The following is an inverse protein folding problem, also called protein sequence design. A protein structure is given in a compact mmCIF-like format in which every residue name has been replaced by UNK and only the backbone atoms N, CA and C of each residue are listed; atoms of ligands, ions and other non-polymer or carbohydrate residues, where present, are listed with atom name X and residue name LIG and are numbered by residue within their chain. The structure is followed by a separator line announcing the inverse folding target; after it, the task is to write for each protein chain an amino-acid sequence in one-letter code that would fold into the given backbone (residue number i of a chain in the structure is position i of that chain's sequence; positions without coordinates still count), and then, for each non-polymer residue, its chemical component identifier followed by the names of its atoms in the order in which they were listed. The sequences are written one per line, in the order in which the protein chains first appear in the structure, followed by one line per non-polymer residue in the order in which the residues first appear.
data_IF_440371841152
#
_entry.id   IF_440371841152
#
_cell.length_a   1.000
_cell.length_b   1.000
_cell.length_c   1.000
_cell.angle_alpha   90.00
_cell.angle_beta   90.00
_cell.angle_gamma   90.00
#
_symmetry.space_group_name_H-M   'P 1'
#
loop_
_entity.id
_entity.type
_entity.pdbx_description
1 polymer ?
2 water ?
#
# COMPACT_ATOMS: atom_id res chain seq x y z
N UNK A 2 -8.82 0.93 -24.41
CA UNK A 2 -9.36 0.07 -23.37
C UNK A 2 -9.12 -1.41 -23.71
N UNK A 3 -9.85 -1.90 -24.70
CA UNK A 3 -9.64 -3.25 -25.20
C UNK A 3 -8.36 -3.30 -26.03
N UNK A 4 -8.11 -2.24 -26.77
CA UNK A 4 -6.90 -2.10 -27.58
C UNK A 4 -5.67 -2.12 -26.68
N UNK A 5 -5.78 -1.51 -25.51
CA UNK A 5 -4.64 -1.37 -24.63
C UNK A 5 -4.64 -2.40 -23.50
N UNK A 6 -5.56 -3.36 -23.54
CA UNK A 6 -5.70 -4.29 -22.44
C UNK A 6 -4.42 -5.07 -22.14
N UNK A 7 -3.84 -5.69 -23.16
CA UNK A 7 -2.69 -6.56 -22.91
C UNK A 7 -1.52 -5.79 -22.30
N UNK A 8 -1.22 -4.61 -22.84
CA UNK A 8 -0.12 -3.82 -22.30
C UNK A 8 -0.43 -3.30 -20.88
N UNK A 9 -1.67 -2.86 -20.67
CA UNK A 9 -2.09 -2.38 -19.36
C UNK A 9 -1.97 -3.48 -18.31
N UNK A 10 -2.43 -4.67 -18.65
CA UNK A 10 -2.36 -5.82 -17.75
C UNK A 10 -0.91 -6.10 -17.37
N UNK A 11 -0.04 -6.12 -18.35
CA UNK A 11 1.38 -6.35 -18.08
C UNK A 11 1.96 -5.30 -17.11
N UNK A 12 1.55 -4.04 -17.26
CA UNK A 12 1.98 -2.98 -16.36
C UNK A 12 1.60 -3.26 -14.92
N UNK A 13 0.36 -3.71 -14.70
CA UNK A 13 -0.09 -4.03 -13.35
C UNK A 13 0.60 -5.27 -12.81
N UNK A 14 0.84 -6.23 -13.69
CA UNK A 14 1.57 -7.43 -13.28
C UNK A 14 2.96 -7.03 -12.80
N UNK A 15 3.63 -6.19 -13.58
CA UNK A 15 4.98 -5.77 -13.23
C UNK A 15 4.97 -4.93 -11.96
N UNK A 16 3.98 -4.06 -11.84
CA UNK A 16 3.83 -3.22 -10.64
C UNK A 16 3.63 -4.05 -9.37
N UNK A 17 2.71 -5.00 -9.40
CA UNK A 17 2.45 -5.83 -8.21
C UNK A 17 3.66 -6.67 -7.85
N UNK A 18 4.34 -7.21 -8.86
CA UNK A 18 5.55 -8.01 -8.59
C UNK A 18 6.63 -7.14 -7.94
N UNK A 19 6.81 -5.93 -8.46
CA UNK A 19 7.75 -5.00 -7.85
C UNK A 19 7.34 -4.64 -6.43
N UNK A 20 6.04 -4.53 -6.20
CA UNK A 20 5.52 -4.23 -4.87
C UNK A 20 5.95 -5.34 -3.88
N UNK A 21 5.77 -6.58 -4.30
CA UNK A 21 6.10 -7.74 -3.47
C UNK A 21 7.61 -7.86 -3.27
N UNK A 22 8.36 -7.67 -4.35
CA UNK A 22 9.82 -7.76 -4.26
C UNK A 22 10.39 -6.68 -3.34
N UNK A 23 9.87 -5.46 -3.47
CA UNK A 23 10.35 -4.36 -2.63
C UNK A 23 10.11 -4.64 -1.15
N UNK A 24 8.95 -5.21 -0.84
CA UNK A 24 8.62 -5.55 0.55
C UNK A 24 9.55 -6.63 1.09
N UNK A 25 9.84 -7.63 0.27
CA UNK A 25 10.70 -8.73 0.69
C UNK A 25 12.12 -8.20 0.95
N UNK A 26 12.57 -7.36 0.04
CA UNK A 26 13.92 -6.80 0.14
C UNK A 26 14.02 -5.92 1.39
N UNK A 27 13.01 -5.09 1.61
CA UNK A 27 13.02 -4.22 2.78
C UNK A 27 12.96 -5.02 4.08
N UNK A 28 12.15 -6.08 4.08
CA UNK A 28 11.96 -6.87 5.29
C UNK A 28 13.22 -7.67 5.59
N UNK A 29 13.83 -8.24 4.56
CA UNK A 29 15.08 -8.97 4.75
C UNK A 29 16.11 -8.05 5.40
N UNK A 30 16.18 -6.83 4.91
CA UNK A 30 17.12 -5.85 5.46
C UNK A 30 16.79 -5.56 6.93
N UNK A 31 15.51 -5.33 7.20
CA UNK A 31 15.08 -5.04 8.57
C UNK A 31 15.43 -6.17 9.52
N UNK A 32 15.32 -7.41 9.04
CA UNK A 32 15.52 -8.59 9.87
C UNK A 32 16.97 -8.91 10.12
N UNK A 33 17.86 -8.41 9.27
CA UNK A 33 19.26 -8.83 9.34
C UNK A 33 19.93 -8.62 10.70
N UNK A 34 19.79 -7.42 11.31
CA UNK A 34 20.45 -7.23 12.61
C UNK A 34 19.67 -7.86 13.76
N UNK A 35 18.54 -8.49 13.48
CA UNK A 35 17.65 -9.04 14.51
C UNK A 35 17.33 -10.52 14.32
N UNK A 36 18.00 -11.17 13.38
CA UNK A 36 17.56 -12.51 12.99
C UNK A 36 17.62 -13.53 14.13
N UNK A 37 18.40 -13.24 15.16
CA UNK A 37 18.52 -14.16 16.29
C UNK A 37 17.62 -13.80 17.49
N UNK A 38 16.74 -12.82 17.30
CA UNK A 38 15.79 -12.43 18.34
C UNK A 38 14.39 -12.79 17.84
N UNK A 39 13.86 -13.95 18.24
CA UNK A 39 12.58 -14.43 17.72
C UNK A 39 11.43 -13.43 17.89
N UNK A 40 11.32 -12.79 19.04
CA UNK A 40 10.27 -11.81 19.29
C UNK A 40 10.35 -10.66 18.29
N UNK A 41 11.56 -10.13 18.08
CA UNK A 41 11.74 -9.01 17.17
C UNK A 41 11.42 -9.43 15.74
N UNK A 42 11.77 -10.67 15.40
CA UNK A 42 11.49 -11.15 14.05
C UNK A 42 9.98 -11.14 13.83
N UNK A 43 9.24 -11.68 14.79
CA UNK A 43 7.79 -11.68 14.69
C UNK A 43 7.22 -10.26 14.63
N UNK A 44 7.78 -9.37 15.45
CA UNK A 44 7.33 -7.97 15.47
C UNK A 44 7.52 -7.29 14.11
N UNK A 45 8.70 -7.48 13.54
CA UNK A 45 9.04 -6.85 12.27
C UNK A 45 8.19 -7.38 11.12
N UNK A 46 7.90 -8.68 11.13
CA UNK A 46 7.04 -9.24 10.11
C UNK A 46 5.59 -8.75 10.28
N UNK A 47 5.10 -8.74 11.52
CA UNK A 47 3.74 -8.27 11.79
C UNK A 47 3.53 -6.83 11.36
N UNK A 48 4.53 -6.00 11.64
CA UNK A 48 4.51 -4.59 11.26
C UNK A 48 4.11 -4.44 9.80
N UNK A 49 4.88 -5.08 8.91
CA UNK A 49 4.62 -5.03 7.48
C UNK A 49 3.29 -5.69 7.09
N UNK A 50 2.97 -6.83 7.68
CA UNK A 50 1.79 -7.57 7.27
C UNK A 50 0.49 -6.88 7.71
N UNK A 51 0.56 -6.16 8.81
CA UNK A 51 -0.66 -5.59 9.40
C UNK A 51 -1.35 -4.53 8.55
N UNK A 52 -0.68 -4.07 7.48
CA UNK A 52 -1.30 -3.14 6.54
C UNK A 52 -2.44 -3.79 5.76
N UNK A 53 -2.33 -5.10 5.56
CA UNK A 53 -3.30 -5.82 4.75
C UNK A 53 -2.91 -5.87 3.28
N UNK A 54 -1.79 -5.24 2.92
CA UNK A 54 -1.40 -5.16 1.51
C UNK A 54 -0.88 -6.48 0.94
N UNK A 55 -0.58 -7.44 1.82
CA UNK A 55 0.06 -8.69 1.40
C UNK A 55 -0.82 -9.90 1.68
N UNK A 56 -0.97 -10.77 0.68
CA UNK A 56 -1.71 -12.02 0.86
C UNK A 56 -0.98 -12.94 1.82
N UNK A 57 0.35 -12.86 1.82
CA UNK A 57 1.17 -13.71 2.67
C UNK A 57 2.59 -13.18 2.82
N UNK A 58 3.19 -13.47 3.98
CA UNK A 58 4.62 -13.25 4.22
C UNK A 58 5.11 -14.44 5.02
N UNK A 59 6.24 -15.01 4.62
CA UNK A 59 6.80 -16.15 5.29
C UNK A 59 8.31 -15.97 5.39
N UNK A 60 8.88 -16.34 6.52
CA UNK A 60 10.34 -16.32 6.67
C UNK A 60 10.75 -17.76 6.91
N UNK A 61 11.66 -18.24 6.07
CA UNK A 61 12.09 -19.63 6.11
C UNK A 61 13.55 -19.74 6.55
N UNK A 62 13.81 -20.58 7.54
CA UNK A 62 15.17 -20.81 8.00
C UNK A 62 15.87 -21.73 6.99
N UNK A 63 16.95 -21.24 6.39
CA UNK A 63 17.62 -21.99 5.32
C UNK A 63 18.36 -23.25 5.80
N UNK A 64 18.83 -23.25 7.04
CA UNK A 64 19.58 -24.41 7.53
C UNK A 64 18.67 -25.60 7.86
N UNK A 65 17.51 -25.28 8.44
CA UNK A 65 16.55 -26.30 8.86
C UNK A 65 15.43 -26.49 7.84
N UNK A 66 15.23 -25.46 7.01
CA UNK A 66 14.18 -25.46 5.99
C UNK A 66 12.78 -25.33 6.58
N UNK A 67 12.69 -24.92 7.84
CA UNK A 67 11.38 -24.76 8.46
C UNK A 67 10.94 -23.31 8.47
N UNK A 68 9.63 -23.11 8.58
CA UNK A 68 9.08 -21.76 8.68
C UNK A 68 9.39 -21.19 10.06
N UNK A 69 9.96 -20.00 10.09
CA UNK A 69 10.28 -19.33 11.33
C UNK A 69 9.04 -18.55 11.78
N UNK A 70 8.45 -17.84 10.84
CA UNK A 70 7.23 -17.10 11.10
C UNK A 70 6.46 -16.97 9.79
N UNK A 71 5.15 -16.99 9.87
CA UNK A 71 4.35 -16.73 8.68
C UNK A 71 3.00 -16.10 8.99
N UNK A 72 2.44 -15.47 7.96
CA UNK A 72 1.19 -14.77 8.08
C UNK A 72 0.46 -14.93 6.75
N UNK A 73 -0.84 -15.15 6.83
CA UNK A 73 -1.63 -15.34 5.63
C UNK A 73 -2.93 -14.59 5.77
N UNK A 74 -3.36 -13.93 4.70
CA UNK A 74 -4.73 -13.46 4.61
C UNK A 74 -5.46 -14.15 3.46
N UNK A 75 -6.74 -13.87 3.31
CA UNK A 75 -7.45 -14.35 2.13
C UNK A 75 -6.86 -13.65 0.91
N UNK A 76 -6.50 -14.45 -0.10
CA UNK A 76 -5.87 -13.96 -1.33
C UNK A 76 -6.90 -13.48 -2.38
N UNK A 77 -8.16 -13.85 -2.19
CA UNK A 77 -9.23 -13.44 -3.11
C UNK A 77 -9.65 -12.01 -2.84
N UNK A 78 -10.35 -11.42 -3.82
CA UNK A 78 -10.95 -10.10 -3.64
C UNK A 78 -12.12 -10.17 -2.67
N UNK A 79 -12.20 -9.18 -1.79
CA UNK A 79 -13.35 -9.06 -0.91
C UNK A 79 -14.24 -7.92 -1.41
N UNK A 80 -15.47 -8.27 -1.81
CA UNK A 80 -16.46 -7.27 -2.19
C UNK A 80 -17.25 -6.80 -0.95
N UNK A 81 -16.79 -5.72 -0.33
CA UNK A 81 -17.43 -5.22 0.88
C UNK A 81 -18.65 -4.37 0.52
N UNK A 82 -19.84 -4.67 1.10
CA UNK A 82 -21.02 -3.87 0.72
C UNK A 82 -20.86 -2.41 1.10
N UNK A 83 -21.42 -1.54 0.27
CA UNK A 83 -21.35 -0.10 0.50
C UNK A 83 -21.90 0.26 1.86
N UNK A 84 -23.00 -0.40 2.25
CA UNK A 84 -23.66 -0.07 3.50
C UNK A 84 -22.81 -0.39 4.72
N UNK A 85 -21.84 -1.30 4.58
CA UNK A 85 -20.95 -1.64 5.68
C UNK A 85 -19.96 -0.50 5.95
N UNK A 86 -19.54 0.19 4.90
CA UNK A 86 -18.67 1.34 5.04
C UNK A 86 -19.29 2.42 5.93
N UNK A 87 -20.56 2.76 5.66
CA UNK A 87 -21.27 3.74 6.45
C UNK A 87 -21.41 3.24 7.90
N UNK A 88 -21.76 1.97 8.04
CA UNK A 88 -21.91 1.36 9.35
C UNK A 88 -20.63 1.46 10.17
N UNK A 89 -19.52 1.01 9.59
CA UNK A 89 -18.22 1.09 10.26
C UNK A 89 -17.79 2.55 10.47
N UNK A 90 -18.00 3.38 9.46
CA UNK A 90 -17.66 4.79 9.55
C UNK A 90 -16.21 5.03 9.93
N UNK A 91 -15.30 4.54 9.11
CA UNK A 91 -13.88 4.76 9.31
C UNK A 91 -13.47 6.20 9.07
N UNK A 92 -12.70 6.78 9.98
CA UNK A 92 -12.16 8.11 9.77
C UNK A 92 -11.01 8.06 8.77
N UNK A 93 -10.87 9.10 7.95
CA UNK A 93 -9.89 9.18 6.86
C UNK A 93 -8.42 9.03 7.31
N UNK A 94 -8.12 9.46 8.53
CA UNK A 94 -6.77 9.36 9.10
C UNK A 94 -5.66 9.96 8.24
N UNK A 95 -5.91 11.11 7.63
CA UNK A 95 -4.92 11.74 6.77
C UNK A 95 -3.64 12.17 7.48
N UNK A 96 -2.61 12.44 6.69
CA UNK A 96 -1.36 12.98 7.22
C UNK A 96 -0.93 14.15 6.36
N UNK A 97 -0.16 15.09 6.93
CA UNK A 97 0.30 16.21 6.14
C UNK A 97 1.68 16.70 6.57
N UNK A 98 2.30 17.48 5.69
CA UNK A 98 3.65 17.97 5.95
C UNK A 98 3.86 19.30 5.21
N UNK A 99 4.73 20.15 5.76
CA UNK A 99 4.95 21.47 5.19
C UNK A 99 6.18 21.48 4.29
N UNK A 100 6.08 22.24 3.20
CA UNK A 100 7.21 22.52 2.33
C UNK A 100 7.60 23.98 2.55
N UNK A 101 8.87 24.22 2.82
CA UNK A 101 9.36 25.57 3.01
C UNK A 101 10.06 26.08 1.77
N UNK A 102 9.94 27.38 1.55
CA UNK A 102 10.69 28.08 0.51
C UNK A 102 11.54 29.11 1.23
N UNK A 103 12.82 28.81 1.39
CA UNK A 103 13.68 29.63 2.22
C UNK A 103 13.27 29.43 3.66
N UNK A 104 12.83 30.50 4.31
CA UNK A 104 12.41 30.44 5.70
C UNK A 104 10.89 30.50 5.84
N UNK A 105 10.19 30.65 4.74
CA UNK A 105 8.73 30.76 4.81
C UNK A 105 8.06 29.45 4.41
N UNK A 106 7.02 29.06 5.13
CA UNK A 106 6.26 27.87 4.77
C UNK A 106 5.49 28.18 3.48
N UNK A 107 5.73 27.39 2.44
CA UNK A 107 5.25 27.71 1.09
C UNK A 107 4.05 26.85 0.64
N UNK A 108 4.00 25.61 1.10
CA UNK A 108 2.91 24.72 0.71
C UNK A 108 2.71 23.62 1.73
N UNK A 109 1.50 23.05 1.76
CA UNK A 109 1.19 21.91 2.60
C UNK A 109 0.81 20.70 1.73
N UNK A 110 1.45 19.57 2.00
CA UNK A 110 1.14 18.32 1.32
C UNK A 110 0.15 17.53 2.18
N UNK A 111 -0.99 17.18 1.61
CA UNK A 111 -2.00 16.42 2.33
C UNK A 111 -2.17 15.05 1.69
N UNK A 112 -2.06 13.99 2.49
CA UNK A 112 -2.17 12.63 1.96
C UNK A 112 -3.23 11.85 2.72
N UNK A 113 -4.05 11.10 1.99
CA UNK A 113 -5.04 10.23 2.62
C UNK A 113 -4.88 8.83 2.04
N UNK A 114 -4.66 7.85 2.91
CA UNK A 114 -4.39 6.48 2.49
C UNK A 114 -5.68 5.75 2.13
N UNK A 115 -5.64 4.93 1.10
CA UNK A 115 -6.87 4.24 0.68
C UNK A 115 -7.25 3.14 1.69
N UNK A 116 -8.53 3.14 2.14
CA UNK A 116 -8.98 2.21 3.19
C UNK A 116 -9.42 0.83 2.69
N UNK A 117 -9.27 0.54 1.40
CA UNK A 117 -9.83 -0.68 0.82
C UNK A 117 -9.41 -1.96 1.56
N UNK A 118 -8.14 -2.05 1.94
CA UNK A 118 -7.65 -3.25 2.62
C UNK A 118 -8.15 -3.29 4.06
N UNK A 119 -8.15 -2.14 4.71
CA UNK A 119 -8.68 -2.05 6.07
C UNK A 119 -10.16 -2.48 6.12
N UNK A 120 -10.94 -1.95 5.19
CA UNK A 120 -12.36 -2.31 5.14
C UNK A 120 -12.56 -3.80 4.86
N UNK A 121 -11.75 -4.35 3.97
CA UNK A 121 -11.83 -5.78 3.67
C UNK A 121 -11.59 -6.61 4.91
N UNK A 122 -10.58 -6.25 5.69
CA UNK A 122 -10.27 -6.98 6.91
C UNK A 122 -11.38 -6.86 7.96
N UNK A 123 -11.95 -5.66 8.08
CA UNK A 123 -13.04 -5.44 9.03
C UNK A 123 -14.26 -6.27 8.67
N UNK A 124 -14.55 -6.33 7.37
CA UNK A 124 -15.65 -7.13 6.86
C UNK A 124 -15.43 -8.63 7.13
N UNK A 125 -14.24 -9.13 6.82
CA UNK A 125 -13.93 -10.54 7.12
C UNK A 125 -14.16 -10.84 8.59
N UNK A 126 -13.75 -9.93 9.47
CA UNK A 126 -13.93 -10.10 10.91
C UNK A 126 -15.41 -10.06 11.29
N UNK A 127 -16.16 -9.20 10.61
CA UNK A 127 -17.60 -9.09 10.82
C UNK A 127 -18.34 -10.39 10.47
N UNK A 128 -17.89 -11.03 9.40
CA UNK A 128 -18.49 -12.28 8.92
C UNK A 128 -18.13 -13.44 9.84
N UNK A 129 -17.12 -13.28 10.66
CA UNK A 129 -16.70 -14.31 11.58
C UNK A 129 -17.06 -14.00 13.02
N UNK B 3 -21.34 -4.10 17.82
CA UNK B 3 -20.29 -3.60 16.95
C UNK B 3 -19.27 -2.77 17.72
N UNK B 4 -19.00 -3.18 18.96
CA UNK B 4 -17.95 -2.56 19.77
C UNK B 4 -16.80 -3.54 19.85
N UNK B 5 -17.10 -4.78 19.46
CA UNK B 5 -16.11 -5.85 19.43
C UNK B 5 -14.99 -5.56 18.44
N UNK B 6 -15.27 -4.70 17.46
CA UNK B 6 -14.30 -4.35 16.43
C UNK B 6 -13.60 -3.02 16.72
N UNK B 7 -13.91 -2.42 17.87
CA UNK B 7 -13.32 -1.16 18.27
C UNK B 7 -11.79 -1.18 18.24
N UNK B 8 -11.20 -2.24 18.79
CA UNK B 8 -9.74 -2.31 18.87
C UNK B 8 -9.13 -2.53 17.48
N UNK B 9 -9.77 -3.36 16.67
CA UNK B 9 -9.38 -3.55 15.27
C UNK B 9 -9.45 -2.23 14.51
N UNK B 10 -10.49 -1.45 14.78
CA UNK B 10 -10.67 -0.17 14.09
C UNK B 10 -9.56 0.82 14.40
N UNK B 11 -9.23 1.00 15.67
CA UNK B 11 -8.20 1.97 16.00
C UNK B 11 -6.86 1.55 15.44
N UNK B 12 -6.59 0.25 15.44
CA UNK B 12 -5.35 -0.26 14.86
C UNK B 12 -5.24 0.03 13.37
N UNK B 13 -6.31 -0.19 12.63
CA UNK B 13 -6.28 0.06 11.19
C UNK B 13 -6.17 1.56 10.91
N UNK B 14 -6.87 2.35 11.69
CA UNK B 14 -6.77 3.80 11.58
C UNK B 14 -5.34 4.27 11.84
N UNK B 15 -4.69 3.69 12.84
CA UNK B 15 -3.30 4.04 13.14
C UNK B 15 -2.41 3.72 11.95
N UNK B 16 -2.66 2.59 11.31
CA UNK B 16 -1.84 2.18 10.18
C UNK B 16 -2.06 3.11 8.99
N UNK B 17 -3.32 3.45 8.72
CA UNK B 17 -3.63 4.36 7.63
C UNK B 17 -2.99 5.74 7.88
N UNK B 18 -3.02 6.19 9.12
CA UNK B 18 -2.43 7.49 9.47
C UNK B 18 -0.93 7.50 9.26
N UNK B 19 -0.23 6.48 9.76
CA UNK B 19 1.21 6.47 9.68
C UNK B 19 1.65 6.30 8.23
N UNK B 20 0.92 5.48 7.48
CA UNK B 20 1.19 5.29 6.06
C UNK B 20 1.07 6.62 5.32
N UNK B 21 0.00 7.35 5.61
CA UNK B 21 -0.22 8.65 4.97
C UNK B 21 0.81 9.68 5.41
N UNK B 22 1.14 9.68 6.70
CA UNK B 22 2.11 10.61 7.25
C UNK B 22 3.50 10.37 6.64
N UNK B 23 3.90 9.10 6.55
CA UNK B 23 5.17 8.74 5.94
C UNK B 23 5.28 9.33 4.54
N UNK B 24 4.20 9.20 3.77
CA UNK B 24 4.17 9.68 2.39
C UNK B 24 4.17 11.20 2.30
N UNK B 25 3.40 11.85 3.17
CA UNK B 25 3.34 13.31 3.15
C UNK B 25 4.72 13.88 3.43
N UNK B 26 5.40 13.28 4.40
CA UNK B 26 6.73 13.73 4.82
C UNK B 26 7.77 13.52 3.72
N UNK B 27 7.74 12.36 3.09
CA UNK B 27 8.68 12.06 2.01
C UNK B 27 8.41 12.98 0.83
N UNK B 28 7.14 13.21 0.52
CA UNK B 28 6.78 14.03 -0.63
C UNK B 28 7.14 15.50 -0.39
N UNK B 29 6.89 15.99 0.81
CA UNK B 29 7.26 17.37 1.15
C UNK B 29 8.77 17.57 0.98
N UNK B 30 9.54 16.58 1.38
CA UNK B 30 11.00 16.60 1.26
C UNK B 30 11.40 16.63 -0.22
N UNK B 31 10.75 15.80 -1.02
CA UNK B 31 11.08 15.69 -2.43
C UNK B 31 10.68 16.95 -3.21
N UNK B 32 9.64 17.63 -2.75
CA UNK B 32 9.16 18.84 -3.42
C UNK B 32 10.00 20.06 -3.08
N UNK B 33 10.74 19.97 -1.99
CA UNK B 33 11.41 21.15 -1.45
C UNK B 33 12.31 21.85 -2.46
N UNK B 34 13.21 21.11 -3.12
CA UNK B 34 14.08 21.75 -4.11
C UNK B 34 13.34 22.12 -5.40
N UNK B 35 12.06 21.75 -5.49
CA UNK B 35 11.34 21.85 -6.75
C UNK B 35 10.09 22.72 -6.68
N UNK B 36 9.92 23.42 -5.56
CA UNK B 36 8.65 24.09 -5.29
C UNK B 36 8.30 25.20 -6.28
N UNK B 37 9.30 25.79 -6.92
CA UNK B 37 9.05 26.87 -7.87
C UNK B 37 8.92 26.37 -9.32
N UNK B 38 8.90 25.05 -9.48
CA UNK B 38 8.79 24.44 -10.81
C UNK B 38 7.49 23.63 -10.84
N UNK B 39 6.40 24.25 -11.30
CA UNK B 39 5.05 23.66 -11.21
C UNK B 39 4.94 22.30 -11.91
N UNK B 40 5.60 22.16 -13.06
CA UNK B 40 5.60 20.90 -13.80
C UNK B 40 6.27 19.78 -13.00
N UNK B 41 7.37 20.08 -12.33
CA UNK B 41 8.07 19.06 -11.54
C UNK B 41 7.24 18.68 -10.31
N UNK B 42 6.61 19.66 -9.68
CA UNK B 42 5.74 19.36 -8.54
C UNK B 42 4.67 18.35 -8.95
N UNK B 43 4.01 18.61 -10.08
CA UNK B 43 2.97 17.72 -10.59
C UNK B 43 3.51 16.33 -10.90
N UNK B 44 4.66 16.27 -11.55
CA UNK B 44 5.28 14.99 -11.85
C UNK B 44 5.56 14.20 -10.57
N UNK B 45 6.17 14.85 -9.58
CA UNK B 45 6.53 14.16 -8.34
C UNK B 45 5.30 13.67 -7.57
N UNK B 46 4.26 14.49 -7.52
CA UNK B 46 3.01 14.09 -6.87
C UNK B 46 2.39 12.87 -7.56
N UNK B 47 2.32 12.90 -8.89
CA UNK B 47 1.76 11.77 -9.63
C UNK B 47 2.58 10.50 -9.47
N UNK B 48 3.90 10.65 -9.45
CA UNK B 48 4.77 9.49 -9.32
C UNK B 48 4.47 8.72 -8.03
N UNK B 49 4.25 9.45 -6.93
CA UNK B 49 3.95 8.82 -5.66
C UNK B 49 2.54 8.25 -5.67
N UNK B 50 1.61 9.06 -6.16
CA UNK B 50 0.22 8.63 -6.22
C UNK B 50 0.05 7.36 -7.04
N UNK B 51 0.75 7.30 -8.17
CA UNK B 51 0.59 6.17 -9.08
C UNK B 51 1.24 4.87 -8.61
N UNK B 52 2.20 4.96 -7.68
CA UNK B 52 2.90 3.76 -7.22
C UNK B 52 2.47 3.31 -5.83
N UNK B 53 1.44 3.95 -5.29
CA UNK B 53 0.98 3.65 -3.95
C UNK B 53 -0.52 3.48 -3.85
N UNK B 54 -1.01 3.26 -2.64
CA UNK B 54 -2.44 2.99 -2.40
C UNK B 54 -3.07 4.15 -1.64
N UNK B 55 -3.40 5.21 -2.37
CA UNK B 55 -3.87 6.46 -1.75
C UNK B 55 -5.26 6.85 -2.24
N UNK B 56 -6.07 7.39 -1.34
CA UNK B 56 -7.35 7.99 -1.72
C UNK B 56 -7.14 9.34 -2.39
N UNK B 57 -6.20 10.11 -1.86
CA UNK B 57 -5.92 11.43 -2.42
C UNK B 57 -4.55 11.92 -1.99
N UNK B 58 -3.97 12.76 -2.83
CA UNK B 58 -2.82 13.56 -2.44
C UNK B 58 -3.11 14.97 -2.94
N UNK B 59 -2.94 15.96 -2.07
CA UNK B 59 -3.21 17.34 -2.47
C UNK B 59 -2.07 18.22 -2.01
N UNK B 60 -1.71 19.20 -2.81
CA UNK B 60 -0.73 20.21 -2.41
C UNK B 60 -1.40 21.58 -2.43
N UNK B 61 -1.35 22.27 -1.30
CA UNK B 61 -2.00 23.56 -1.15
C UNK B 61 -0.94 24.68 -1.05
N UNK B 62 -1.12 25.73 -1.85
CA UNK B 62 -0.27 26.93 -1.78
C UNK B 62 -0.66 27.73 -0.55
N UNK B 63 0.28 27.88 0.38
CA UNK B 63 -0.01 28.53 1.67
C UNK B 63 -0.09 30.04 1.55
N UNK B 64 0.52 30.58 0.49
CA UNK B 64 0.50 32.02 0.26
C UNK B 64 -0.89 32.46 -0.19
N UNK B 65 -1.59 31.57 -0.87
CA UNK B 65 -2.93 31.87 -1.40
C UNK B 65 -4.04 31.02 -0.75
N UNK B 66 -3.64 29.98 -0.04
CA UNK B 66 -4.58 29.01 0.54
C UNK B 66 -5.43 28.33 -0.53
N UNK B 67 -4.84 28.08 -1.70
CA UNK B 67 -5.55 27.43 -2.80
C UNK B 67 -4.78 26.22 -3.33
N UNK B 68 -5.53 25.24 -3.83
CA UNK B 68 -4.92 23.99 -4.30
C UNK B 68 -3.99 24.22 -5.49
N UNK B 69 -2.79 23.66 -5.40
CA UNK B 69 -1.81 23.70 -6.50
C UNK B 69 -2.02 22.50 -7.43
N UNK B 70 -1.92 21.31 -6.86
CA UNK B 70 -2.13 20.07 -7.61
C UNK B 70 -2.88 19.07 -6.74
N UNK B 71 -3.65 18.19 -7.36
CA UNK B 71 -4.47 17.25 -6.61
C UNK B 71 -4.69 15.97 -7.40
N UNK B 72 -4.57 14.84 -6.71
CA UNK B 72 -4.92 13.55 -7.30
C UNK B 72 -5.97 12.86 -6.43
N UNK B 73 -7.01 12.33 -7.06
CA UNK B 73 -8.04 11.61 -6.33
C UNK B 73 -8.17 10.17 -6.82
N UNK B 74 -8.54 9.28 -5.91
CA UNK B 74 -8.48 7.86 -6.17
C UNK B 74 -9.79 7.15 -6.40
N UNK B 75 -9.73 5.82 -6.39
CA UNK B 75 -10.90 4.99 -6.61
C UNK B 75 -11.73 4.87 -5.31
N UNK B 76 -13.00 4.45 -5.42
CA UNK B 76 -13.88 4.41 -4.25
C UNK B 76 -13.36 3.49 -3.14
N UNK B 77 -13.88 3.67 -1.93
CA UNK B 77 -13.41 2.93 -0.75
C UNK B 77 -13.54 1.41 -0.89
N UNK B 78 -14.65 0.95 -1.47
CA UNK B 78 -14.84 -0.46 -1.71
C UNK B 78 -14.93 -0.75 -3.19
N UNK B 79 -14.64 -1.99 -3.59
CA UNK B 79 -14.78 -2.36 -4.98
C UNK B 79 -15.93 -3.33 -5.19
N UNK B 80 -16.68 -3.08 -6.25
CA UNK B 80 -17.69 -4.00 -6.73
C UNK B 80 -17.21 -4.75 -7.98
N UNK B 81 -15.89 -4.89 -8.15
CA UNK B 81 -15.37 -5.59 -9.32
C UNK B 81 -15.92 -7.00 -9.38
N UNK B 82 -16.61 -7.34 -10.47
CA UNK B 82 -17.27 -8.65 -10.52
C UNK B 82 -16.28 -9.78 -10.65
N UNK B 83 -16.63 -10.94 -10.09
CA UNK B 83 -15.72 -12.07 -10.15
C UNK B 83 -15.49 -12.50 -11.59
N UNK B 84 -16.48 -12.31 -12.47
CA UNK B 84 -16.27 -12.70 -13.88
C UNK B 84 -15.18 -11.86 -14.56
N UNK B 85 -15.03 -10.62 -14.12
CA UNK B 85 -13.97 -9.75 -14.64
C UNK B 85 -12.61 -10.15 -14.08
N UNK B 86 -12.58 -10.44 -12.78
CA UNK B 86 -11.36 -10.97 -12.17
C UNK B 86 -10.89 -12.21 -12.94
N UNK B 87 -11.80 -13.11 -13.30
CA UNK B 87 -11.41 -14.31 -14.07
C UNK B 87 -10.91 -13.97 -15.48
N UNK B 88 -11.54 -13.00 -16.13
CA UNK B 88 -11.08 -12.55 -17.46
C UNK B 88 -9.65 -12.03 -17.43
N UNK B 89 -9.31 -11.26 -16.40
CA UNK B 89 -7.95 -10.74 -16.24
C UNK B 89 -6.99 -11.87 -15.84
N UNK B 90 -7.43 -12.73 -14.94
CA UNK B 90 -6.64 -13.92 -14.57
C UNK B 90 -5.21 -13.67 -14.14
N UNK B 91 -5.01 -12.75 -13.20
CA UNK B 91 -3.67 -12.49 -12.67
C UNK B 91 -3.11 -13.72 -11.94
N UNK B 92 -1.84 -14.03 -12.17
CA UNK B 92 -1.16 -15.02 -11.34
C UNK B 92 -0.63 -14.32 -10.09
N UNK B 93 -0.31 -15.10 -9.04
CA UNK B 93 0.18 -14.47 -7.81
C UNK B 93 1.43 -13.65 -8.08
N UNK B 94 1.53 -12.51 -7.40
CA UNK B 94 2.64 -11.58 -7.53
C UNK B 94 3.55 -11.75 -6.31
N UNK B 95 4.72 -12.34 -6.54
CA UNK B 95 5.58 -12.69 -5.42
C UNK B 95 6.98 -12.15 -5.55
N UNK B 96 7.63 -12.03 -4.40
CA UNK B 96 9.03 -11.64 -4.37
C UNK B 96 9.71 -12.28 -3.19
N UNK B 97 11.01 -12.47 -3.31
CA UNK B 97 11.76 -13.02 -2.19
C UNK B 97 13.12 -12.36 -2.03
N UNK B 98 13.65 -12.44 -0.82
CA UNK B 98 14.97 -11.88 -0.55
C UNK B 98 15.67 -12.70 0.52
N UNK B 99 17.00 -12.64 0.54
CA UNK B 99 17.78 -13.42 1.51
C UNK B 99 18.27 -12.57 2.67
N UNK B 100 18.24 -13.16 3.86
CA UNK B 100 18.94 -12.61 5.01
C UNK B 100 20.23 -13.39 5.16
N UNK B 101 21.34 -12.67 5.27
CA UNK B 101 22.62 -13.33 5.39
C UNK B 101 23.32 -12.98 6.70
N UNK B 102 24.20 -13.87 7.15
CA UNK B 102 25.12 -13.62 8.25
C UNK B 102 26.54 -13.70 7.66
N UNK B 103 27.12 -12.56 7.32
CA UNK B 103 28.38 -12.54 6.60
C UNK B 103 28.15 -13.21 5.26
N UNK B 104 29.06 -14.08 4.82
CA UNK B 104 28.81 -14.79 3.57
C UNK B 104 27.88 -15.98 3.75
N UNK B 105 27.32 -16.12 4.95
CA UNK B 105 26.40 -17.24 5.21
C UNK B 105 24.96 -16.80 4.95
N UNK B 106 24.18 -17.67 4.32
CA UNK B 106 22.77 -17.37 4.09
C UNK B 106 21.93 -18.00 5.20
N UNK B 107 21.13 -17.18 5.89
CA UNK B 107 20.42 -17.63 7.08
C UNK B 107 18.93 -17.90 6.86
N UNK B 108 18.28 -17.01 6.13
CA UNK B 108 16.82 -17.09 5.99
C UNK B 108 16.37 -16.53 4.65
N UNK B 109 15.21 -16.96 4.20
CA UNK B 109 14.60 -16.41 2.99
C UNK B 109 13.26 -15.80 3.36
N UNK B 110 13.05 -14.55 2.93
CA UNK B 110 11.77 -13.86 3.13
C UNK B 110 10.97 -13.96 1.85
N UNK B 111 9.72 -14.42 1.97
CA UNK B 111 8.83 -14.58 0.81
C UNK B 111 7.56 -13.73 1.00
N UNK B 112 7.22 -12.93 -0.01
CA UNK B 112 6.07 -12.03 0.07
C UNK B 112 5.18 -12.26 -1.13
N UNK B 113 3.87 -12.24 -0.92
CA UNK B 113 2.93 -12.21 -2.03
C UNK B 113 2.02 -11.01 -1.83
N UNK B 114 1.96 -10.14 -2.84
CA UNK B 114 1.17 -8.90 -2.71
C UNK B 114 -0.28 -9.11 -3.15
N UNK B 115 -1.21 -8.57 -2.37
CA UNK B 115 -2.63 -8.78 -2.69
C UNK B 115 -3.03 -7.93 -3.91
N UNK B 116 -3.71 -8.55 -4.88
CA UNK B 116 -4.06 -7.89 -6.15
C UNK B 116 -5.33 -7.04 -6.11
N UNK B 117 -5.99 -6.94 -4.96
CA UNK B 117 -7.31 -6.27 -4.95
C UNK B 117 -7.25 -4.83 -5.51
N UNK B 118 -6.23 -4.06 -5.14
CA UNK B 118 -6.11 -2.67 -5.59
C UNK B 118 -5.88 -2.56 -7.11
N UNK B 119 -4.97 -3.40 -7.62
CA UNK B 119 -4.71 -3.46 -9.06
C UNK B 119 -5.98 -3.79 -9.85
N UNK B 120 -6.72 -4.80 -9.39
CA UNK B 120 -7.94 -5.20 -10.08
C UNK B 120 -8.99 -4.09 -10.02
N UNK B 121 -9.08 -3.41 -8.88
CA UNK B 121 -10.04 -2.32 -8.73
C UNK B 121 -9.74 -1.20 -9.72
N UNK B 122 -8.46 -0.95 -9.94
CA UNK B 122 -8.01 0.07 -10.89
C UNK B 122 -8.28 -0.32 -12.33
N UNK B 123 -7.97 -1.57 -12.67
CA UNK B 123 -8.29 -2.09 -14.00
C UNK B 123 -9.77 -1.98 -14.27
N UNK B 124 -10.57 -2.30 -13.25
CA UNK B 124 -12.03 -2.24 -13.39
C UNK B 124 -12.52 -0.83 -13.62
N UNK B 125 -12.04 0.12 -12.84
CA UNK B 125 -12.49 1.51 -13.00
C UNK B 125 -12.15 1.98 -14.40
N UNK B 126 -11.00 1.54 -14.88
CA UNK B 126 -10.57 1.86 -16.24
C UNK B 126 -11.47 1.18 -17.28
N UNK B 127 -11.88 -0.05 -17.00
CA UNK B 127 -12.76 -0.77 -17.92
C UNK B 127 -14.09 -0.04 -18.05
N UNK B 128 -14.54 0.56 -16.95
CA UNK B 128 -15.80 1.27 -16.93
C UNK B 128 -15.72 2.59 -17.68
N UNK B 129 -14.51 3.03 -17.99
CA UNK B 129 -14.29 4.26 -18.71
C UNK B 129 -14.86 5.46 -17.98
#
# INVERSE_FOLDING_TARGET
SFMVSLESSRTQYVNQLRSHAQDAATALALSLTPNIDDPAMVELLVSSIFDSGYYSSIRVVDLKTDQTIVERNGIPAVTNVPDWFVKLIGLEPAGGDALVSRGWEQAARVEVVSHPMFALAKLWQSALGS
SFMVSLESSRTQYVNQLRSHAQDAATALALSLTPNIDDPAMVELLVSSIFDSGYYSSIRVVDLKTDQTIVERNGIPAVTNVPDWFVKLIGLEPAGGDALVSRGWEQAARVEVVSHPMFALAKLWQSALGS
#
